data_IF_525009382752
#
_entry.id   IF_525009382752
#
_cell.length_a   1.000
_cell.length_b   1.000
_cell.length_c   1.000
_cell.angle_alpha   90.00
_cell.angle_beta   90.00
_cell.angle_gamma   90.00
#
_symmetry.space_group_name_H-M   'P 1'
#
loop_
_entity.id
_entity.type
_entity.pdbx_description
1 polymer ?
#
# COMPACT_ATOMS: atom_id res chain seq x y z
N UNK A 1 5.29 -12.20 -14.53
CA UNK A 1 5.61 -11.48 -13.48
C UNK A 1 6.42 -10.05 -14.15
N UNK A 2 5.34 -8.99 -14.24
CA UNK A 2 5.96 -7.88 -14.49
C UNK A 2 7.54 -7.46 -13.82
N UNK A 3 8.20 -7.02 -14.78
CA UNK A 3 9.63 -6.35 -13.75
C UNK A 3 9.24 -4.91 -13.71
N UNK A 4 10.19 -4.80 -12.48
CA UNK A 4 10.73 -3.46 -11.88
C UNK A 4 10.76 -2.08 -12.96
N UNK A 5 11.26 -2.18 -13.90
CA UNK A 5 11.53 -1.80 -15.34
C UNK A 5 10.21 -1.47 -15.90
N UNK A 6 9.31 -1.98 -15.78
CA UNK A 6 8.11 -2.08 -16.95
C UNK A 6 7.00 -1.62 -15.84
N UNK A 7 7.15 -0.84 -14.86
CA UNK A 7 6.56 -0.50 -14.05
C UNK A 7 6.35 1.59 -14.14
N UNK A 8 5.63 2.02 -14.76
CA UNK A 8 5.63 3.21 -15.07
C UNK A 8 4.97 3.84 -13.81
N UNK A 9 5.38 5.30 -13.89
CA UNK A 9 5.08 6.39 -12.84
C UNK A 9 3.22 6.29 -12.91
N UNK A 10 2.28 6.12 -13.99
CA UNK A 10 0.97 6.34 -14.25
C UNK A 10 0.74 5.01 -13.26
N UNK A 11 0.80 4.35 -13.54
CA UNK A 11 0.73 2.34 -12.87
C UNK A 11 0.52 2.78 -11.50
N UNK A 12 1.90 3.31 -10.97
CA UNK A 12 1.90 3.44 -9.31
C UNK A 12 1.39 4.38 -8.78
N UNK A 13 1.33 5.74 -9.51
CA UNK A 13 0.68 6.35 -9.44
C UNK A 13 -1.53 5.83 -9.34
N UNK A 14 -1.42 5.43 -10.01
CA UNK A 14 -3.21 5.17 -9.75
C UNK A 14 -3.45 3.88 -9.31
N UNK A 15 -2.20 2.78 -8.85
CA UNK A 15 -2.68 2.13 -7.61
C UNK A 15 -2.23 2.49 -6.47
N UNK A 16 -1.35 3.39 -6.13
CA UNK A 16 -1.46 4.17 -4.92
C UNK A 16 -2.81 4.64 -4.94
N UNK A 17 -3.67 5.08 -5.84
CA UNK A 17 -5.25 6.30 -5.48
C UNK A 17 -5.82 4.91 -5.03
N UNK A 18 -5.70 3.88 -5.95
CA UNK A 18 -6.68 2.84 -5.27
C UNK A 18 -6.78 2.16 -4.03
N UNK A 19 -5.28 1.75 -3.29
CA UNK A 19 -5.22 1.29 -2.28
C UNK A 19 -5.64 2.55 -1.17
N UNK A 20 -5.38 4.14 -1.59
CA UNK A 20 -6.20 5.06 -0.74
C UNK A 20 -7.73 5.15 -0.59
N UNK A 21 -8.25 4.73 -1.74
CA UNK A 21 -9.62 4.66 -2.18
C UNK A 21 -10.28 3.69 -1.04
N UNK A 22 -9.36 2.29 -1.11
CA UNK A 22 -10.00 1.36 -0.44
C UNK A 22 -9.88 1.21 1.55
N UNK A 23 -8.51 1.92 1.92
CA UNK A 23 -8.44 2.44 2.92
C UNK A 23 -9.52 3.52 3.69
N UNK A 24 -9.93 4.32 2.80
CA UNK A 24 -11.38 5.36 3.10
C UNK A 24 -12.80 4.59 3.13
N UNK A 25 -12.69 3.99 1.51
CA UNK A 25 -14.43 2.95 1.63
C UNK A 25 -14.39 2.03 2.49
N UNK A 26 -13.65 0.87 2.66
CA UNK A 26 -13.32 -0.46 3.02
C UNK A 26 -12.20 -0.20 4.14
N UNK A 27 -11.79 0.42 5.21
CA UNK A 27 -10.40 0.29 6.01
C UNK A 27 -10.23 -0.97 6.37
N UNK A 28 -11.59 -1.79 7.07
CA UNK A 28 -11.67 -3.09 7.27
C UNK A 28 -10.67 -4.41 5.95
N UNK A 29 -11.23 -4.19 5.23
CA UNK A 29 -10.72 -4.89 3.97
C UNK A 29 -9.17 -4.62 3.52
N UNK A 30 -9.29 -3.04 3.48
CA UNK A 30 -7.64 -2.94 3.43
C UNK A 30 -7.04 -3.20 4.51
N UNK A 31 -7.17 -3.13 5.50
CA UNK A 31 -6.04 -4.03 7.09
C UNK A 31 -6.10 -5.45 6.11
N UNK A 32 -7.53 -5.80 5.86
CA UNK A 32 -6.96 -7.91 5.42
C UNK A 32 -5.90 -8.20 4.15
N UNK A 33 -6.30 -6.99 3.35
CA UNK A 33 -5.22 -7.23 2.23
C UNK A 33 -3.78 -6.82 2.74
N UNK A 34 -3.42 -5.83 2.98
CA UNK A 34 -2.35 -5.16 3.57
C UNK A 34 -1.52 -6.53 4.54
N UNK A 35 -2.39 -7.08 5.78
CA UNK A 35 -1.89 -8.08 6.49
C UNK A 35 -1.42 -9.44 5.03
N UNK A 36 -2.43 -10.06 4.22
CA UNK A 36 -1.72 -10.35 3.51
C UNK A 36 -0.43 -10.15 2.58
N UNK A 37 -0.46 -9.23 2.45
CA UNK A 37 0.73 -8.95 1.41
C UNK A 37 2.10 -8.80 2.29
N UNK A 38 1.69 -8.18 3.74
CA UNK A 38 2.64 -8.66 4.58
C UNK A 38 3.31 -9.96 5.32
N UNK A 39 2.07 -10.85 4.44
CA UNK A 39 2.67 -12.60 5.03
C UNK A 39 4.11 -12.60 4.29
N UNK A 40 3.90 -12.15 2.96
CA UNK A 40 4.88 -12.77 1.64
C UNK A 40 5.80 -11.70 2.04
N UNK A 41 6.06 -10.57 1.68
CA UNK A 41 5.98 -9.31 1.91
C UNK A 41 7.24 -8.70 3.03
N UNK A 42 8.04 -9.28 3.34
CA UNK A 42 9.08 -8.88 4.87
C UNK A 42 9.51 -7.91 4.87
N UNK A 43 9.59 -7.14 3.75
CA UNK A 43 10.32 -5.35 3.91
C UNK A 43 8.87 -4.57 4.20
N UNK A 44 7.87 -4.73 3.84
CA UNK A 44 6.67 -3.96 4.01
C UNK A 44 6.40 -4.24 5.75
N UNK A 45 6.27 -5.78 6.17
CA UNK A 45 5.52 -5.94 7.36
C UNK A 45 6.90 -5.10 8.29
N UNK A 46 8.42 -5.63 8.25
CA UNK A 46 9.13 -4.76 9.35
C UNK A 46 8.72 -3.04 9.22
N UNK A 47 8.57 -2.61 7.89
CA UNK A 47 8.36 -1.11 7.54
C UNK A 47 6.80 -0.70 8.42
N UNK A 48 5.85 -1.12 8.65
CA UNK A 48 4.44 -1.15 9.36
C UNK A 48 5.28 -1.30 11.09
N UNK A 49 5.88 -2.50 11.52
CA UNK A 49 6.34 -2.15 12.97
C UNK A 49 7.48 -0.70 12.98
N UNK A 50 8.17 -0.74 12.32
CA UNK A 50 8.88 0.67 12.27
C UNK A 50 8.32 2.11 12.29
N UNK A 51 7.15 1.67 11.53
CA UNK A 51 6.28 2.98 11.78
C UNK A 51 5.73 3.22 13.24
N UNK A 52 4.87 1.58 13.47
CA UNK A 52 4.42 1.85 14.83
C UNK A 52 5.46 1.86 16.04
N UNK A 53 6.76 2.03 16.42
CA UNK A 53 7.59 2.18 16.94
C UNK A 53 8.10 3.59 17.22
N UNK A 54 7.78 4.21 15.98
CA UNK A 54 8.32 5.46 15.47
C UNK A 54 6.82 6.13 16.27
N UNK A 55 5.89 6.12 16.22
CA UNK A 55 4.13 5.99 16.80
C UNK A 55 4.31 6.52 18.45
N UNK A 56 4.53 4.92 18.53
CA UNK A 56 4.97 4.88 20.39
C UNK A 56 5.67 5.53 21.11
N UNK A 57 6.80 6.44 20.08
CA UNK A 57 8.50 7.52 20.45
C UNK A 57 8.10 8.95 19.80
N UNK A 58 6.45 9.01 20.01
CA UNK A 58 5.86 10.15 19.92
C UNK A 58 6.41 10.62 18.80
N UNK A 59 6.92 10.27 17.97
CA UNK A 59 7.75 10.96 16.39
C UNK A 59 6.86 11.83 15.96
N UNK A 60 7.50 12.96 15.41
CA UNK A 60 6.89 14.15 14.67
C UNK A 60 5.73 13.74 13.54
N UNK A 61 4.85 14.27 13.59
CA UNK A 61 3.85 14.03 12.55
C UNK A 61 4.18 13.63 11.22
N UNK A 62 4.93 15.21 10.81
CA UNK A 62 5.60 14.77 9.31
C UNK A 62 6.10 13.63 8.89
N UNK A 63 7.26 13.00 9.99
CA UNK A 63 8.12 11.77 10.13
C UNK A 63 6.96 10.60 9.57
N UNK A 64 6.12 10.75 10.63
CA UNK A 64 5.11 9.90 10.25
C UNK A 64 4.24 9.39 8.82
N UNK A 65 3.96 11.04 8.80
CA UNK A 65 3.12 10.82 7.43
C UNK A 65 4.27 10.80 6.10
N UNK A 66 5.10 11.26 6.21
CA UNK A 66 6.21 10.33 5.35
C UNK A 66 6.59 8.61 5.56
N UNK A 67 6.59 7.78 6.22
CA UNK A 67 6.81 6.94 6.55
C UNK A 67 5.47 6.36 5.91
N UNK A 68 4.05 6.53 6.87
CA UNK A 68 3.09 5.88 5.56
C UNK A 68 3.47 6.07 4.25
N UNK A 69 3.38 7.17 3.82
CA UNK A 69 3.41 7.40 2.13
C UNK A 69 4.51 6.14 1.95
N UNK A 70 5.82 6.72 2.26
CA UNK A 70 6.49 5.05 2.00
C UNK A 70 6.32 3.89 1.93
N UNK A 71 5.66 3.38 2.70
CA UNK A 71 5.15 1.98 2.70
C UNK A 71 3.77 2.33 1.99
N UNK A 72 2.98 2.78 1.98
CA UNK A 72 2.00 2.96 0.34
C UNK A 72 2.80 2.72 -1.10
N UNK A 73 3.89 3.37 -0.71
CA UNK A 73 4.68 3.18 -2.31
C UNK A 73 5.58 1.74 -2.54
N UNK A 74 5.56 0.93 -1.67
CA UNK A 74 5.81 -0.18 -1.48
C UNK A 74 4.56 -1.16 -1.63
N UNK A 75 4.02 -0.89 -1.19
CA UNK A 75 2.69 -2.16 -0.92
C UNK A 75 2.19 -2.06 -2.77
N UNK A 76 2.10 -0.61 -2.94
CA UNK A 76 1.25 -0.30 -4.51
C UNK A 76 2.64 -0.99 -5.46
N UNK A 77 4.32 -1.24 -5.39
CA UNK A 77 5.25 -1.68 -6.24
C UNK A 77 4.73 -3.04 -6.08
N UNK A 78 4.54 -3.87 -5.31
CA UNK A 78 4.64 -4.98 -4.61
C UNK A 78 3.27 -5.61 -5.72
N UNK A 79 2.07 -4.95 -4.85
CA UNK A 79 0.68 -4.91 -5.77
C UNK A 79 1.35 -5.03 -7.45
N UNK A 80 2.03 -4.57 -8.27
CA UNK A 80 1.98 -4.25 -9.35
C UNK A 80 2.99 -5.30 -9.79
N UNK A 81 3.92 -5.87 -9.15
CA UNK A 81 4.92 -6.86 -9.63
C UNK A 81 4.86 -7.92 -9.37
N UNK A 82 3.77 -8.43 -8.67
CA UNK A 82 3.02 -9.54 -8.55
C UNK A 82 1.44 -9.51 -9.12
N UNK A 83 1.27 -8.73 -10.04
CA UNK A 83 -0.20 -8.62 -10.72
C UNK A 83 -1.17 -8.98 -9.83
N UNK A 84 -1.13 -8.55 -8.71
CA UNK A 84 -2.31 -8.55 -7.39
C UNK A 84 -3.34 -7.89 -7.74
N UNK A 85 -4.34 -7.83 -7.43
CA UNK A 85 -5.88 -7.46 -7.74
C UNK A 85 -6.43 -6.55 -6.63
N UNK A 86 -6.04 -5.07 -6.67
CA UNK A 86 -6.30 -4.49 -5.61
C UNK A 86 -7.95 -4.90 -5.46
N UNK A 87 -8.80 -5.20 -3.94
CA UNK A 87 -10.31 -5.42 -4.00
C UNK A 87 -10.94 -4.24 -4.18
N UNK A 88 -11.84 -3.74 -4.96
CA UNK A 88 -12.68 -2.68 -5.40
C UNK A 88 -13.95 -2.73 -4.87
N UNK A 89 -14.74 -2.42 -4.16
CA UNK A 89 -16.31 -2.27 -4.23
C UNK A 89 -16.78 -1.28 -5.36
N UNK A 90 -17.28 -1.76 -6.08
CA UNK A 90 -18.17 -0.77 -7.28
C UNK A 90 -17.11 0.06 -8.82
N UNK A 91 -16.04 -0.32 -8.45
CA UNK A 91 -14.86 0.12 -10.20
C UNK A 91 -15.94 -0.56 -11.83
N UNK A 92 -16.81 -1.23 -11.36
CA UNK A 92 -17.41 -1.89 -12.15
C UNK A 92 -18.54 -0.83 -13.11
N UNK A 93 -17.93 0.45 -13.11
CA UNK A 93 -18.83 1.73 -13.72
C UNK A 93 -17.93 2.49 -14.61
N UNK A 94 -16.76 2.47 -14.66
CA UNK A 94 -16.63 3.05 -16.41
C UNK A 94 -15.37 2.62 -16.95
N UNK A 95 -15.98 1.52 -17.41
CA UNK A 95 -15.81 1.22 -18.95
C UNK A 95 -16.49 1.93 -19.94
#
# INVERSE_FOLDING_TARGET
MPQLSDITLFSLTRTMSVLDQLFQEEPDLYEDFVREICADFTLAREYMLAIQEMAGREADRQALAQADLTLRHMLALWVLTNDLTVPVTGLDQMQ
#
